data_IF_228100173998
#
_entry.id   IF_228100173998
#
_cell.length_a   1.000
_cell.length_b   1.000
_cell.length_c   1.000
_cell.angle_alpha   90.00
_cell.angle_beta   90.00
_cell.angle_gamma   90.00
#
_symmetry.space_group_name_H-M   'P 1'
#
loop_
_entity.id
_entity.type
_entity.pdbx_description
1 polymer ?
#
# COMPACT_ATOMS: atom_id res chain seq x y z
N UNK A 1 -3.15 -18.21 -1.11
CA UNK A 1 -3.19 -17.79 0.39
C UNK A 1 -2.14 -16.44 0.78
N UNK A 2 -3.21 -15.65 1.28
CA UNK A 2 -2.84 -13.89 1.76
C UNK A 2 -1.41 -13.96 2.58
N UNK A 3 -0.36 -13.29 1.88
CA UNK A 3 0.96 -13.47 2.65
C UNK A 3 0.75 -12.13 3.47
N UNK A 4 1.45 -12.50 4.79
CA UNK A 4 1.12 -11.32 5.81
C UNK A 4 2.10 -11.15 6.72
N UNK A 5 2.62 -9.78 7.21
CA UNK A 5 3.59 -9.97 8.16
C UNK A 5 2.78 -10.63 9.76
N UNK A 6 3.60 -10.84 10.51
CA UNK A 6 3.17 -10.91 12.18
C UNK A 6 2.35 -10.08 13.17
N UNK A 7 1.65 -9.01 11.81
CA UNK A 7 0.65 -8.34 12.82
C UNK A 7 -0.20 -8.99 13.35
N UNK A 8 -0.43 -8.54 14.65
CA UNK A 8 -1.76 -9.48 15.37
C UNK A 8 -2.82 -9.37 15.29
N UNK A 9 -3.53 -8.06 14.10
CA UNK A 9 -4.47 -7.60 13.62
C UNK A 9 -4.79 -8.98 12.62
N UNK A 10 -3.74 -8.95 11.88
CA UNK A 10 -4.32 -10.16 10.61
C UNK A 10 -4.49 -11.55 10.89
N UNK A 11 -4.13 -12.07 11.99
CA UNK A 11 -5.00 -13.28 12.24
C UNK A 11 -6.89 -13.36 12.73
N UNK A 12 -6.81 -12.65 13.68
CA UNK A 12 -8.50 -12.49 14.05
C UNK A 12 -9.44 -12.02 12.68
N UNK A 13 -9.13 -11.09 11.98
CA UNK A 13 -9.77 -10.67 11.28
C UNK A 13 -9.67 -11.68 9.68
N UNK A 14 -8.46 -11.91 9.48
CA UNK A 14 -8.52 -13.25 8.39
C UNK A 14 -9.71 -14.87 8.97
N UNK A 15 -9.00 -14.90 10.09
CA UNK A 15 -10.02 -16.21 10.47
C UNK A 15 -11.39 -15.36 10.44
N UNK A 16 -11.71 -14.54 10.70
CA UNK A 16 -13.43 -14.23 10.50
C UNK A 16 -13.90 -14.33 9.54
N UNK A 17 -12.94 -14.06 8.05
CA UNK A 17 -13.14 -14.08 7.31
C UNK A 17 -13.39 -15.05 6.36
N UNK A 18 -12.43 -16.52 6.83
CA UNK A 18 -12.66 -17.34 6.21
C UNK A 18 -11.20 -17.76 5.52
N UNK A 19 -10.25 -16.55 5.15
CA UNK A 19 -9.74 -16.75 4.20
C UNK A 19 -8.15 -17.43 5.24
N UNK A 20 -7.36 -17.88 3.94
CA UNK A 20 -6.09 -19.08 4.60
C UNK A 20 -5.03 -17.63 4.72
N UNK A 21 -4.43 -17.71 5.40
CA UNK A 21 -2.75 -16.70 5.22
C UNK A 21 -2.03 -17.55 6.21
N UNK A 22 -0.83 -17.14 5.53
CA UNK A 22 0.69 -17.57 5.84
C UNK A 22 1.71 -16.37 6.48
N UNK A 23 2.49 -16.42 7.27
CA UNK A 23 3.55 -15.53 7.83
C UNK A 23 4.71 -15.75 7.17
N UNK A 24 4.70 -14.65 6.16
CA UNK A 24 5.98 -14.59 5.53
C UNK A 24 6.97 -13.22 6.29
N UNK A 25 8.18 -13.90 6.34
CA UNK A 25 9.36 -12.68 6.69
C UNK A 25 10.15 -12.17 5.34
N UNK A 26 10.37 -12.84 4.52
CA UNK A 26 10.96 -12.43 2.74
C UNK A 26 10.48 -13.17 1.87
N UNK A 27 9.73 -12.86 1.31
CA UNK A 27 9.67 -13.85 -0.38
C UNK A 27 8.34 -12.76 -1.16
N UNK A 28 7.21 -12.88 -1.72
CA UNK A 28 6.47 -12.30 -2.22
C UNK A 28 6.06 -10.64 -1.83
N UNK A 29 6.48 -10.76 -0.54
CA UNK A 29 6.25 -9.35 0.07
C UNK A 29 7.52 -8.84 -0.52
N UNK A 30 8.33 -8.57 -1.12
CA UNK A 30 9.10 -7.49 -1.84
C UNK A 30 8.76 -7.18 -2.84
N UNK A 31 7.72 -7.69 -3.51
CA UNK A 31 6.70 -6.86 -4.15
C UNK A 31 6.00 -5.65 -3.72
N UNK A 32 4.86 -5.61 -2.66
CA UNK A 32 4.70 -5.02 -1.86
C UNK A 32 5.37 -3.74 -1.04
N UNK A 33 6.55 -4.18 -0.62
CA UNK A 33 7.39 -3.50 -0.10
C UNK A 33 8.35 -2.56 -1.23
N UNK A 34 8.58 -3.60 -2.49
CA UNK A 34 9.05 -1.99 -3.21
C UNK A 34 8.11 -1.14 -3.78
N UNK A 35 6.55 -1.73 -3.84
CA UNK A 35 5.59 -0.55 -4.66
C UNK A 35 5.59 0.32 -3.15
N UNK A 36 5.49 0.38 -1.89
CA UNK A 36 5.66 1.25 -0.92
C UNK A 36 6.92 1.72 -0.73
N UNK A 37 7.76 1.55 -1.33
CA UNK A 37 9.14 2.32 -1.51
C UNK A 37 8.79 3.01 -2.93
N UNK A 38 7.99 3.35 -4.10
CA UNK A 38 7.36 3.78 -4.77
C UNK A 38 6.68 5.20 -4.53
N UNK A 39 6.22 5.00 -3.79
CA UNK A 39 4.84 5.63 -2.87
C UNK A 39 5.73 6.71 -2.04
N UNK A 40 6.40 6.60 -1.46
CA UNK A 40 7.34 7.22 -0.50
C UNK A 40 8.30 8.23 -1.15
N UNK A 41 9.12 7.47 -2.01
CA UNK A 41 9.70 8.03 -2.74
C UNK A 41 8.81 9.42 -3.54
N UNK A 42 7.46 9.40 -3.92
CA UNK A 42 6.69 10.43 -4.26
C UNK A 42 6.43 11.07 -3.40
N UNK A 43 5.97 10.71 -2.10
CA UNK A 43 5.44 11.93 -1.31
C UNK A 43 6.56 12.29 -0.53
N UNK A 44 7.96 11.77 -0.19
CA UNK A 44 9.06 12.94 0.05
C UNK A 44 9.54 13.80 -0.86
N UNK A 45 8.85 14.00 -2.37
CA UNK A 45 9.04 15.30 -2.87
C UNK A 45 7.77 16.32 -2.34
N UNK A 46 7.34 16.25 -1.01
CA UNK A 46 5.81 16.70 -0.92
C UNK A 46 7.04 17.03 0.60
N UNK A 47 8.31 16.59 1.08
CA UNK A 47 8.56 16.79 2.41
C UNK A 47 8.11 16.24 2.85
N UNK A 48 7.51 14.91 2.85
CA UNK A 48 6.63 13.90 3.77
C UNK A 48 5.44 14.68 3.78
N UNK A 49 4.96 15.59 3.73
CA UNK A 49 3.79 16.68 3.91
C UNK A 49 2.75 17.05 3.35
N UNK A 50 1.43 16.63 3.23
CA UNK A 50 0.66 17.48 2.04
C UNK A 50 0.44 18.68 2.36
N UNK A 51 0.08 19.82 1.96
CA UNK A 51 -0.43 20.83 2.03
C UNK A 51 -1.03 21.36 3.52
N UNK A 52 -0.52 22.26 3.59
CA UNK A 52 -1.36 22.79 5.07
C UNK A 52 -2.80 22.57 5.25
N UNK A 53 -3.66 23.22 4.36
CA UNK A 53 -4.70 23.04 3.95
C UNK A 53 -5.52 22.00 3.13
N UNK A 54 -4.70 20.96 3.28
CA UNK A 54 -5.14 19.60 2.64
C UNK A 54 -6.01 18.90 3.44
N UNK A 55 -7.50 18.79 2.86
CA UNK A 55 -8.17 18.28 3.37
C UNK A 55 -8.37 16.58 3.34
N UNK A 56 -9.24 15.44 4.03
CA UNK A 56 -9.40 14.22 4.13
C UNK A 56 -9.48 13.89 2.36
N UNK A 57 -10.31 14.25 1.70
CA UNK A 57 -10.88 14.50 0.39
C UNK A 57 -9.69 14.80 -0.46
N UNK A 58 -9.09 15.36 -0.26
CA UNK A 58 -7.92 15.75 -1.05
C UNK A 58 -6.64 15.03 -1.02
N UNK A 59 -6.43 14.23 0.33
CA UNK A 59 -5.54 13.07 0.15
C UNK A 59 -6.03 12.16 -0.22
N UNK A 60 -7.03 11.31 -0.54
CA UNK A 60 -7.84 10.20 -0.82
C UNK A 60 -7.92 10.35 -2.37
N UNK A 61 -8.13 11.43 -2.34
CA UNK A 61 -7.87 12.05 -4.32
C UNK A 61 -6.67 12.11 -4.67
N UNK A 62 -6.00 12.60 -4.22
CA UNK A 62 -4.21 12.22 -4.39
C UNK A 62 -3.76 10.97 -4.64
N UNK A 63 -4.05 9.81 -3.74
CA UNK A 63 -3.64 8.44 -3.55
C UNK A 63 -4.53 8.23 -4.55
N UNK A 64 -5.34 8.24 -5.09
CA UNK A 64 -6.49 7.72 -5.42
C UNK A 64 -5.48 7.83 -7.22
N UNK A 65 -5.18 8.85 -7.75
CA UNK A 65 -4.65 9.62 -8.87
C UNK A 65 -3.47 8.87 -9.12
N UNK A 66 -2.34 8.64 -7.89
CA UNK A 66 -1.67 8.08 -7.93
C UNK A 66 -1.41 6.62 -8.31
N UNK A 67 -2.63 6.21 -7.53
CA UNK A 67 -2.58 4.49 -7.46
C UNK A 67 -3.32 4.00 -9.37
N UNK A 68 -4.02 5.12 -9.74
CA UNK A 68 -4.08 4.88 -11.08
C UNK A 68 -3.53 4.68 -12.48
N UNK A 69 -2.88 6.11 -11.91
CA UNK A 69 -1.90 6.57 -12.67
C UNK A 69 -0.66 5.25 -12.97
N UNK A 70 -0.14 4.39 -11.64
CA UNK A 70 0.78 3.21 -11.48
C UNK A 70 0.17 2.09 -12.00
N UNK A 71 -1.27 2.02 -12.09
CA UNK A 71 -1.61 1.02 -12.64
C UNK A 71 -1.78 1.11 -14.54
N UNK A 72 -2.05 1.78 -14.47
CA UNK A 72 -1.97 2.72 -15.95
C UNK A 72 -0.45 2.32 -16.76
N UNK A 73 0.64 2.99 -15.89
CA UNK A 73 1.74 2.57 -16.54
C UNK A 73 2.28 1.34 -16.59
N UNK A 74 1.86 0.61 -15.30
CA UNK A 74 2.55 -1.35 -15.48
C UNK A 74 1.56 -2.05 -16.53
N UNK A 75 0.49 -1.75 -16.82
CA UNK A 75 -0.83 -2.03 -17.73
C UNK A 75 -0.03 -1.63 -19.58
N UNK A 76 0.42 -1.00 -19.58
CA UNK A 76 1.02 -0.19 -20.86
C UNK A 76 2.69 -0.93 -20.91
N UNK A 77 3.33 -1.46 -20.06
CA UNK A 77 5.04 -1.52 -19.79
C UNK A 77 4.75 -2.99 -20.53
#
# INVERSE_FOLDING_TARGET
VIKTDRGPWYRWTLQRLGLKHEYETFGERNAIEGWFNILKARLKRFWKRFPFNASKESVESWITAFVTLYNLEVRIS
#
